data_IF_840044829738
#
_entry.id   IF_840044829738
#
_cell.length_a   1.000
_cell.length_b   1.000
_cell.length_c   1.000
_cell.angle_alpha   90.00
_cell.angle_beta   90.00
_cell.angle_gamma   90.00
#
_symmetry.space_group_name_H-M   'P 1'
#
loop_
_entity.id
_entity.type
_entity.pdbx_description
1 polymer ?
#
# COMPACT_ATOMS: atom_id res chain seq x y z
N UNK A 1 -18.92 -15.37 16.77
CA UNK A 1 -18.69 -14.87 17.97
C UNK A 1 -18.61 -15.42 19.15
N UNK A 2 -17.20 -14.89 20.01
CA UNK A 2 -17.09 -15.79 20.94
C UNK A 2 -17.06 -14.40 22.42
N UNK A 3 -17.97 -15.21 23.23
CA UNK A 3 -17.54 -14.54 24.84
C UNK A 3 -16.88 -14.66 25.93
N UNK A 4 -16.15 -13.91 25.71
CA UNK A 4 -14.48 -14.15 27.00
C UNK A 4 -15.26 -13.41 28.64
N UNK A 5 -16.33 -13.16 28.74
CA UNK A 5 -16.73 -12.63 29.70
C UNK A 5 -17.37 -13.43 30.63
N UNK A 6 -16.88 -13.46 31.85
CA UNK A 6 -17.88 -14.09 33.18
C UNK A 6 -18.98 -14.20 33.46
N UNK A 7 -19.60 -13.41 33.25
CA UNK A 7 -20.97 -13.24 34.15
C UNK A 7 -22.56 -12.75 32.96
N UNK A 8 -21.72 -11.81 32.18
CA UNK A 8 -22.28 -11.16 31.04
C UNK A 8 -22.95 -12.31 29.70
N UNK A 9 -24.19 -11.94 28.98
CA UNK A 9 -24.25 -11.91 27.88
C UNK A 9 -23.60 -10.98 26.74
N UNK A 10 -22.94 -11.30 25.69
CA UNK A 10 -22.38 -10.71 24.95
C UNK A 10 -23.36 -9.42 24.23
N UNK A 11 -24.66 -9.91 24.30
CA UNK A 11 -25.82 -8.49 23.37
C UNK A 11 -26.00 -7.61 24.90
N UNK A 12 -25.93 -8.27 25.60
CA UNK A 12 -26.25 -7.07 26.71
C UNK A 12 -24.99 -6.10 27.03
N UNK A 13 -23.69 -6.59 26.45
CA UNK A 13 -22.65 -5.81 26.98
C UNK A 13 -22.13 -4.79 25.59
N UNK A 14 -22.17 -5.40 24.56
CA UNK A 14 -22.23 -4.74 23.42
C UNK A 14 -23.24 -4.62 22.23
N UNK A 15 -22.75 -3.80 21.41
CA UNK A 15 -23.29 -3.43 19.72
C UNK A 15 -23.03 -3.59 18.69
N UNK A 16 -23.18 -4.08 17.73
CA UNK A 16 -22.31 -4.18 16.54
C UNK A 16 -22.99 -3.85 16.05
N UNK A 17 -21.87 -2.95 15.19
CA UNK A 17 -22.10 -2.40 13.67
C UNK A 17 -21.39 -3.25 12.21
N UNK A 18 -22.01 -3.41 10.90
CA UNK A 18 -20.98 -4.01 10.69
C UNK A 18 -20.91 -2.45 9.30
N UNK A 19 -20.07 -3.08 8.38
CA UNK A 19 -19.32 -2.37 7.26
C UNK A 19 -19.21 -3.34 6.06
N UNK A 20 -19.74 -3.19 4.98
CA UNK A 20 -19.54 -4.18 4.22
C UNK A 20 -18.20 -3.13 3.08
N UNK A 21 -17.38 -3.40 2.84
CA UNK A 21 -16.32 -2.66 1.22
C UNK A 21 -16.07 -3.14 0.27
N UNK A 22 -16.02 -2.67 -0.45
CA UNK A 22 -15.75 -3.29 -1.72
C UNK A 22 -14.43 -2.24 -2.47
N UNK A 23 -13.30 -2.60 -2.51
CA UNK A 23 -12.17 -1.71 -3.11
C UNK A 23 -12.28 -0.59 -2.20
N UNK A 24 -11.76 -0.93 -0.94
CA UNK A 24 -11.53 0.23 -0.48
C UNK A 24 -13.34 1.64 0.05
N UNK A 25 -14.55 1.22 -0.95
CA UNK A 25 -15.24 1.51 -0.70
C UNK A 25 -16.75 0.99 0.36
N UNK A 26 -17.33 1.56 1.31
CA UNK A 26 -18.32 1.14 2.25
C UNK A 26 -19.49 1.08 1.05
N UNK A 27 -20.23 0.56 1.29
CA UNK A 27 -21.11 -0.32 -0.22
C UNK A 27 -22.20 -0.94 0.71
N UNK A 28 -22.30 -1.33 1.82
CA UNK A 28 -23.15 -1.50 2.66
C UNK A 28 -22.84 -1.49 4.43
N UNK A 29 -23.78 -1.11 4.37
CA UNK A 29 -23.52 -0.96 6.37
C UNK A 29 -24.98 -1.06 7.04
N UNK A 30 -24.82 -1.24 8.62
CA UNK A 30 -25.76 -1.59 9.33
C UNK A 30 -25.39 -2.07 10.71
N UNK A 31 -26.74 -2.39 11.77
CA UNK A 31 -26.61 -3.19 12.80
C UNK A 31 -26.96 -4.90 13.05
N UNK A 32 -25.99 -5.51 13.77
CA UNK A 32 -26.34 -6.78 13.85
C UNK A 32 -27.45 -6.95 15.07
N UNK A 33 -28.37 -7.02 14.78
CA UNK A 33 -29.88 -7.39 15.34
C UNK A 33 -30.27 -7.98 16.31
N UNK A 34 -29.56 -8.77 16.24
CA UNK A 34 -30.06 -10.40 16.54
C UNK A 34 -28.55 -11.56 17.02
N UNK A 35 -28.07 -11.71 18.09
CA UNK A 35 -27.28 -12.34 18.48
C UNK A 35 -27.25 -12.65 20.21
N UNK A 36 -26.84 -13.77 20.58
CA UNK A 36 -26.89 -14.31 22.33
C UNK A 36 -25.49 -14.95 22.24
N UNK A 37 -25.02 -14.74 23.00
CA UNK A 37 -23.69 -15.69 23.51
C UNK A 37 -23.31 -15.20 25.05
N UNK A 38 -24.17 -16.55 25.57
CA UNK A 38 -23.52 -16.78 27.20
C UNK A 38 -22.36 -16.56 27.57
N UNK A 39 -21.76 -16.00 28.86
CA UNK A 39 -20.51 -16.27 29.22
C UNK A 39 -19.62 -17.10 28.62
N UNK A 40 -18.46 -17.10 28.54
CA UNK A 40 -17.20 -18.45 28.17
C UNK A 40 -18.13 -19.36 26.92
N UNK A 41 -19.13 -18.90 26.35
CA UNK A 41 -19.57 -19.43 25.26
C UNK A 41 -19.81 -18.81 23.47
N UNK A 42 -19.64 -19.86 22.78
CA UNK A 42 -19.67 -19.61 21.31
C UNK A 42 -21.07 -18.88 20.38
N UNK A 43 -21.66 -18.47 19.54
CA UNK A 43 -22.84 -18.40 19.38
C UNK A 43 -22.28 -17.99 17.75
N UNK A 44 -22.90 -18.17 16.83
CA UNK A 44 -23.13 -18.14 15.58
C UNK A 44 -24.35 -17.04 15.20
N UNK A 45 -24.09 -16.12 14.51
CA UNK A 45 -25.46 -15.42 13.57
C UNK A 45 -25.05 -15.03 12.40
N UNK A 46 -26.71 -15.12 11.42
CA UNK A 46 -26.63 -14.93 10.15
C UNK A 46 -26.71 -13.63 9.60
N UNK A 47 -25.55 -12.57 9.10
CA UNK A 47 -25.67 -11.45 8.33
C UNK A 47 -26.33 -11.77 6.87
N UNK A 48 -27.29 -11.30 6.58
CA UNK A 48 -28.21 -11.10 5.71
C UNK A 48 -27.44 -9.59 4.65
N UNK A 49 -26.37 -9.96 3.76
CA UNK A 49 -25.45 -9.15 3.31
C UNK A 49 -24.99 -9.53 1.88
N UNK A 50 -25.24 -8.51 0.90
CA UNK A 50 -24.99 -9.08 -0.73
C UNK A 50 -23.41 -8.89 -1.14
N UNK A 51 -22.46 -10.05 -1.35
CA UNK A 51 -20.88 -9.85 -1.41
C UNK A 51 -21.13 -9.58 -2.80
N UNK A 52 -20.32 -8.64 -3.60
CA UNK A 52 -20.18 -8.72 -5.03
C UNK A 52 -19.27 -9.69 -5.25
N UNK A 53 -19.65 -10.23 -6.68
CA UNK A 53 -18.65 -11.33 -6.83
C UNK A 53 -17.29 -10.51 -7.79
N UNK A 54 -16.91 -9.38 -7.65
CA UNK A 54 -16.05 -8.93 -8.25
C UNK A 54 -15.28 -7.73 -7.01
N UNK A 55 -13.99 -7.76 -7.09
CA UNK A 55 -13.36 -6.87 -6.16
C UNK A 55 -12.88 -7.26 -4.95
N UNK A 56 -12.18 -6.72 -4.34
CA UNK A 56 -11.57 -6.95 -2.99
C UNK A 56 -12.76 -6.44 -1.89
N UNK A 57 -13.29 -7.27 -1.17
CA UNK A 57 -14.35 -6.72 -0.05
C UNK A 57 -13.92 -7.69 0.97
N UNK A 58 -13.99 -6.58 2.11
CA UNK A 58 -14.17 -6.81 3.61
C UNK A 58 -15.32 -6.83 4.13
N UNK A 59 -15.68 -7.55 5.22
CA UNK A 59 -16.39 -7.12 6.44
C UNK A 59 -16.02 -6.68 7.76
N UNK A 60 -16.34 -5.47 7.62
CA UNK A 60 -15.74 -4.89 9.11
C UNK A 60 -16.96 -5.16 10.12
N UNK A 61 -16.41 -5.81 11.67
CA UNK A 61 -17.59 -5.65 12.48
C UNK A 61 -16.84 -4.65 13.59
N UNK A 62 -17.62 -3.39 13.94
CA UNK A 62 -17.56 -2.46 14.89
C UNK A 62 -18.31 -2.95 15.91
N UNK A 63 -17.66 -3.15 17.38
CA UNK A 63 -18.38 -3.40 18.87
C UNK A 63 -17.88 -1.96 19.97
N UNK A 64 -19.45 -1.65 19.23
CA UNK A 64 -19.35 -0.57 21.02
C UNK A 64 -20.57 -1.02 21.89
N UNK A 65 -19.59 -0.41 22.99
CA UNK A 65 -20.11 -0.50 24.27
C UNK A 65 -21.50 -0.30 24.54
N UNK A 66 -22.75 -1.00 24.79
CA UNK A 66 -23.72 -0.76 25.02
C UNK A 66 -24.75 -0.06 26.07
N UNK A 67 -24.08 0.33 27.22
CA UNK A 67 -24.24 0.80 28.52
C UNK A 67 -22.77 1.68 29.28
N UNK A 68 -23.19 2.74 29.30
CA UNK A 68 -22.14 3.30 30.35
C UNK A 68 -21.74 2.59 31.57
N UNK A 69 -20.28 2.95 31.71
CA UNK A 69 -19.69 2.11 32.24
C UNK A 69 -18.44 2.95 33.14
N UNK A 70 -18.16 2.87 34.35
CA UNK A 70 -16.90 3.87 34.90
C UNK A 70 -15.92 4.32 33.69
N UNK A 71 -15.86 4.91 33.57
CA UNK A 71 -14.50 5.83 33.18
C UNK A 71 -15.02 5.55 31.18
N UNK A 72 -16.16 4.70 30.77
CA UNK A 72 -16.70 4.66 29.41
C UNK A 72 -18.15 4.82 29.03
N UNK A 73 -17.97 6.07 28.27
CA UNK A 73 -19.43 6.28 27.94
C UNK A 73 -20.34 5.60 27.15
N UNK A 74 -21.47 5.62 26.84
CA UNK A 74 -22.57 4.86 25.92
C UNK A 74 -22.30 4.84 24.39
N UNK A 75 -21.69 3.71 23.90
CA UNK A 75 -21.78 3.65 22.38
C UNK A 75 -19.90 3.89 22.07
N UNK A 76 -18.95 3.91 23.12
CA UNK A 76 -17.47 3.86 23.11
C UNK A 76 -17.01 2.58 22.29
N UNK A 77 -15.95 2.44 21.35
CA UNK A 77 -15.28 1.95 20.36
C UNK A 77 -14.61 0.86 20.93
N UNK A 78 -14.91 -0.20 21.47
CA UNK A 78 -14.58 -1.47 22.19
C UNK A 78 -13.38 -1.98 21.28
N UNK A 79 -13.77 -2.14 20.03
CA UNK A 79 -12.35 -2.92 19.30
C UNK A 79 -13.57 -2.78 17.74
N UNK A 80 -12.71 -3.65 16.76
CA UNK A 80 -13.19 -4.33 15.94
C UNK A 80 -12.70 -5.59 15.22
N UNK A 81 -13.78 -6.44 14.02
CA UNK A 81 -12.54 -7.36 13.42
C UNK A 81 -12.86 -6.82 11.74
N UNK A 82 -11.80 -7.19 11.15
CA UNK A 82 -12.04 -7.27 9.84
C UNK A 82 -11.46 -8.84 9.29
N UNK A 83 -12.68 -9.06 8.34
CA UNK A 83 -12.56 -10.31 7.67
C UNK A 83 -12.52 -9.99 5.98
N UNK A 84 -11.71 -10.50 5.23
CA UNK A 84 -12.10 -10.52 4.10
C UNK A 84 -12.80 -11.63 3.31
N UNK A 85 -14.47 -11.34 2.87
CA UNK A 85 -14.87 -12.17 2.27
C UNK A 85 -15.18 -12.33 0.95
N UNK A 86 -14.21 -11.46 0.14
CA UNK A 86 -14.19 -12.28 -1.42
C UNK A 86 -12.75 -11.17 -1.58
N UNK A 87 -12.34 -12.05 -3.28
CA UNK A 87 -10.90 -11.40 -3.66
C UNK A 87 -10.93 -11.75 -5.10
N UNK A 88 -11.88 -11.49 -5.78
CA UNK A 88 -12.09 -12.29 -7.23
C UNK A 88 -11.96 -10.96 -7.58
N UNK A 89 -10.88 -10.76 -8.76
CA UNK A 89 -10.90 -10.04 -9.78
C UNK A 89 -10.61 -8.49 -9.47
N UNK A 90 -9.77 -8.41 -8.47
CA UNK A 90 -9.44 -6.80 -7.61
C UNK A 90 -8.76 -6.21 -8.18
N UNK A 91 -9.58 -5.72 -9.70
CA UNK A 91 -9.10 -4.67 -9.91
C UNK A 91 -9.46 -3.35 -9.78
N UNK A 92 -8.72 -2.50 -8.92
CA UNK A 92 -9.24 -1.47 -8.29
C UNK A 92 -9.91 -0.43 -8.97
N UNK A 93 -11.35 -0.68 -9.06
CA UNK A 93 -12.32 -0.03 -10.10
C UNK A 93 -11.98 2.01 -9.71
N UNK A 94 -11.34 2.23 -8.76
CA UNK A 94 -10.41 3.58 -8.47
C UNK A 94 -9.40 4.15 -9.45
N UNK A 95 -8.58 3.36 -8.97
CA UNK A 95 -7.49 3.04 -10.08
C UNK A 95 -7.51 3.52 -11.66
N UNK A 96 -8.51 1.99 -12.17
CA UNK A 96 -8.86 2.50 -13.56
C UNK A 96 -9.69 3.46 -14.08
N UNK A 97 -10.93 3.90 -12.66
CA UNK A 97 -11.36 5.49 -13.83
C UNK A 97 -10.19 6.75 -13.59
N UNK A 98 -8.99 6.17 -12.75
CA UNK A 98 -7.92 7.69 -12.51
C UNK A 98 -7.33 7.11 -14.02
N UNK A 99 -7.14 5.88 -14.45
CA UNK A 99 -6.81 5.72 -15.76
C UNK A 99 -7.20 5.65 -16.86
N UNK A 100 -8.45 5.34 -17.23
CA UNK A 100 -9.37 5.74 -18.02
C UNK A 100 -8.84 7.46 -18.58
N UNK A 101 -8.86 8.35 -17.55
CA UNK A 101 -8.80 10.12 -17.49
C UNK A 101 -8.03 10.75 -18.54
N UNK A 102 -7.16 9.95 -19.23
CA UNK A 102 -5.95 10.63 -19.81
C UNK A 102 -5.14 10.47 -20.89
N UNK A 103 -5.84 9.92 -21.53
CA UNK A 103 -5.21 9.97 -23.41
C UNK A 103 -4.99 11.50 -24.22
N UNK A 104 -4.75 12.25 -23.46
CA UNK A 104 -4.31 14.04 -23.94
C UNK A 104 -3.62 13.21 -25.17
N UNK A 105 -3.36 14.28 -26.37
CA UNK A 105 -2.64 13.93 -27.26
C UNK A 105 -1.71 15.03 -27.37
N UNK A 106 -0.39 15.28 -26.08
CA UNK A 106 -0.11 15.94 -25.46
C UNK A 106 1.70 15.19 -25.97
N UNK A 107 2.52 16.12 -26.84
CA UNK A 107 4.06 15.01 -26.95
C UNK A 107 4.52 15.15 -25.66
N UNK A 108 5.14 14.02 -25.34
CA UNK A 108 6.25 13.68 -24.07
C UNK A 108 7.50 14.09 -25.25
N UNK A 109 8.49 14.71 -24.09
CA UNK A 109 9.42 14.98 -24.81
C UNK A 109 11.03 14.14 -23.88
N UNK A 110 11.51 13.43 -24.35
CA UNK A 110 12.49 12.63 -23.61
C UNK A 110 14.23 13.48 -23.69
N UNK A 111 14.67 13.21 -23.13
CA UNK A 111 15.73 13.50 -23.51
C UNK A 111 17.22 12.81 -22.66
N UNK A 112 17.87 12.25 -23.02
CA UNK A 112 18.93 11.45 -22.12
C UNK A 112 19.89 11.97 -21.91
N UNK A 113 20.97 12.09 -21.23
CA UNK A 113 22.65 12.08 -21.40
C UNK A 113 23.21 11.16 -19.95
N UNK A 114 24.26 10.77 -20.05
CA UNK A 114 24.90 9.84 -19.19
C UNK A 114 24.71 8.97 -17.87
N UNK A 115 23.82 10.73 -17.37
CA UNK A 115 23.64 10.47 -16.15
C UNK A 115 22.49 10.51 -15.76
N UNK A 116 21.84 10.78 -16.42
CA UNK A 116 19.86 11.18 -16.06
C UNK A 116 19.30 11.26 -17.81
N UNK A 117 18.12 11.00 -16.98
CA UNK A 117 17.09 10.88 -18.14
C UNK A 117 15.97 11.63 -17.60
N UNK A 118 15.58 12.74 -18.86
CA UNK A 118 14.64 13.71 -18.66
C UNK A 118 13.62 14.04 -18.96
N UNK A 119 12.11 13.89 -18.25
CA UNK A 119 10.94 13.99 -19.05
C UNK A 119 10.02 14.66 -18.65
N UNK A 120 9.65 15.73 -19.80
CA UNK A 120 8.58 16.51 -19.63
C UNK A 120 7.43 16.55 -20.52
N UNK A 121 6.40 16.40 -19.93
CA UNK A 121 5.11 17.10 -20.43
C UNK A 121 5.12 18.61 -20.59
N UNK A 122 3.30 18.69 -20.88
CA UNK A 122 2.55 20.04 -20.72
C UNK A 122 2.73 20.53 -19.10
N UNK A 123 2.85 20.07 -18.16
CA UNK A 123 2.34 20.79 -16.74
C UNK A 123 3.45 19.96 -15.84
N UNK A 124 4.60 18.47 -16.66
CA UNK A 124 5.17 18.03 -15.49
C UNK A 124 6.65 18.33 -16.28
N UNK A 125 7.53 17.62 -15.32
CA UNK A 125 9.07 17.13 -15.38
C UNK A 125 9.27 16.65 -14.54
N UNK A 126 10.21 15.48 -14.84
CA UNK A 126 11.07 14.60 -13.85
C UNK A 126 12.18 14.03 -14.30
N UNK A 127 12.93 13.74 -13.61
CA UNK A 127 14.30 13.14 -13.79
C UNK A 127 14.76 12.49 -13.00
N UNK A 128 15.10 11.29 -13.90
CA UNK A 128 15.38 9.88 -13.34
C UNK A 128 17.40 9.85 -13.76
N UNK A 129 17.71 9.44 -12.36
CA UNK A 129 19.33 9.15 -12.32
C UNK A 129 19.77 7.89 -12.81
N UNK A 130 20.25 7.78 -14.02
CA UNK A 130 21.03 6.59 -14.67
C UNK A 130 21.58 5.33 -13.54
N UNK A 131 22.12 5.71 -12.42
CA UNK A 131 23.26 5.24 -11.47
C UNK A 131 21.98 4.36 -10.60
N UNK A 132 21.17 5.24 -10.18
CA UNK A 132 20.08 4.65 -9.17
C UNK A 132 18.53 4.08 -9.76
N UNK A 133 18.39 4.38 -10.92
CA UNK A 133 17.37 4.15 -11.62
C UNK A 133 16.27 5.00 -11.15
N UNK A 134 15.95 5.93 -10.06
CA UNK A 134 15.09 6.63 -9.36
C UNK A 134 14.61 7.72 -9.35
N UNK A 135 14.06 8.39 -9.13
CA UNK A 135 13.53 10.16 -9.55
C UNK A 135 14.30 11.03 -8.36
N UNK A 136 15.21 11.75 -9.09
CA UNK A 136 15.79 13.53 -8.18
C UNK A 136 14.91 14.05 -8.38
N UNK A 137 14.08 14.65 -9.41
CA UNK A 137 13.00 15.59 -9.13
C UNK A 137 12.07 15.11 -9.78
N UNK A 138 11.14 15.60 -9.48
CA UNK A 138 8.97 15.54 -9.73
C UNK A 138 8.56 16.61 -9.61
N UNK A 139 8.28 17.29 -10.27
CA UNK A 139 7.52 18.37 -10.76
C UNK A 139 6.31 18.31 -11.54
N UNK A 140 5.39 19.20 -10.92
CA UNK A 140 4.16 19.16 -11.88
C UNK A 140 3.12 20.25 -11.47
N UNK A 141 2.85 20.72 -12.37
CA UNK A 141 1.93 22.23 -12.15
C UNK A 141 2.71 23.04 -11.93
N UNK A 142 4.61 23.35 -11.81
CA UNK A 142 5.05 24.14 -11.62
C UNK A 142 5.85 24.15 -9.67
N UNK A 143 5.13 22.67 -9.28
CA UNK A 143 5.88 22.35 -7.59
C UNK A 143 6.46 21.22 -7.98
N UNK A 144 7.78 21.37 -7.17
CA UNK A 144 8.57 20.24 -6.53
C UNK A 144 8.11 19.40 -5.19
N UNK A 145 7.89 17.83 -6.02
CA UNK A 145 6.99 17.28 -4.77
C UNK A 145 7.92 16.21 -4.32
N UNK A 146 9.31 16.06 -4.68
CA UNK A 146 10.52 15.70 -3.95
C UNK A 146 11.25 16.29 -3.55
N UNK A 147 11.48 16.39 -1.47
CA UNK A 147 12.47 16.98 -1.09
C UNK A 147 13.76 16.65 -1.20
N UNK A 148 14.04 15.30 -1.68
CA UNK A 148 15.45 14.65 -1.63
C UNK A 148 15.19 14.05 -2.51
N UNK A 149 16.03 13.31 -3.37
CA UNK A 149 16.31 12.27 -4.44
C UNK A 149 15.62 10.91 -3.67
N UNK A 150 14.72 10.04 -4.81
CA UNK A 150 14.18 9.02 -4.13
C UNK A 150 15.32 8.02 -3.90
N UNK A 151 14.75 7.00 -2.76
CA UNK A 151 15.48 5.87 -2.01
C UNK A 151 14.63 4.74 -2.49
N UNK A 152 15.02 3.45 -2.62
CA UNK A 152 14.62 2.35 -2.23
C UNK A 152 14.88 2.03 -0.65
N UNK A 153 14.12 2.39 0.45
CA UNK A 153 14.68 2.11 1.55
C UNK A 153 14.06 0.53 2.35
N UNK A 154 15.22 -0.28 3.02
CA UNK A 154 14.70 -1.38 3.51
C UNK A 154 15.17 -1.34 4.82
N UNK A 155 15.67 -0.26 5.50
CA UNK A 155 15.83 0.24 7.05
C UNK A 155 14.66 1.13 7.14
N UNK A 156 14.35 0.68 8.95
CA UNK A 156 13.72 1.51 9.70
C UNK A 156 14.39 1.75 10.85
N UNK A 157 14.07 2.54 11.74
CA UNK A 157 14.17 2.86 13.10
C UNK A 157 14.17 1.54 13.86
N UNK A 158 14.86 0.80 14.64
CA UNK A 158 15.02 -0.15 15.48
C UNK A 158 14.04 0.41 16.93
N UNK A 159 12.79 -0.42 17.02
CA UNK A 159 11.61 -0.68 18.45
C UNK A 159 12.40 -1.28 19.40
N UNK A 160 11.58 -1.10 19.87
CA UNK A 160 12.31 -1.97 21.77
C UNK A 160 12.44 -3.58 20.72
N UNK A 161 10.96 -4.33 20.29
CA UNK A 161 11.03 -5.11 19.85
C UNK A 161 11.91 -5.95 19.06
N UNK A 162 12.81 -4.89 18.71
CA UNK A 162 13.79 -4.91 17.48
C UNK A 162 15.17 -5.32 18.02
N UNK A 163 15.25 -5.26 19.85
CA UNK A 163 16.30 -5.26 20.32
C UNK A 163 17.58 -6.53 20.09
N UNK A 164 17.47 -7.65 19.79
CA UNK A 164 17.98 -8.91 18.91
C UNK A 164 18.37 -8.53 17.54
N UNK A 165 17.54 -8.31 16.93
CA UNK A 165 17.64 -8.29 15.70
C UNK A 165 18.17 -7.63 14.89
N UNK A 166 18.02 -6.18 15.43
CA UNK A 166 18.69 -5.01 15.11
C UNK A 166 19.97 -5.11 14.78
N UNK A 167 20.75 -5.77 15.91
CA UNK A 167 22.30 -6.61 15.82
C UNK A 167 22.65 -6.87 14.37
N UNK A 168 22.12 -7.95 13.59
CA UNK A 168 21.92 -8.52 12.54
C UNK A 168 21.51 -7.70 11.15
N UNK A 169 20.85 -6.74 11.64
CA UNK A 169 20.39 -5.76 10.29
C UNK A 169 21.56 -4.52 9.93
N UNK A 170 22.38 -4.11 10.96
CA UNK A 170 23.41 -3.37 11.13
C UNK A 170 24.61 -4.29 10.58
N UNK A 171 24.75 -5.32 11.21
CA UNK A 171 26.03 -6.85 10.49
C UNK A 171 26.02 -6.75 8.82
N UNK A 172 24.77 -6.89 8.45
CA UNK A 172 24.35 -7.03 7.04
C UNK A 172 24.38 -5.21 6.60
N UNK A 173 24.56 -4.19 7.09
CA UNK A 173 24.57 -2.78 6.45
C UNK A 173 23.24 -2.48 5.87
N UNK A 174 21.86 -2.77 6.41
CA UNK A 174 20.80 -2.23 6.38
C UNK A 174 20.54 -0.86 6.28
N UNK A 175 20.92 -0.23 7.33
CA UNK A 175 21.27 0.97 7.21
C UNK A 175 21.98 2.09 6.62
N UNK A 176 22.69 1.20 5.44
CA UNK A 176 23.43 2.13 4.69
C UNK A 176 23.06 1.40 3.13
N UNK A 177 22.37 0.93 3.59
CA UNK A 177 21.88 0.37 1.95
C UNK A 177 21.70 1.55 0.79
N UNK A 178 22.28 1.14 -0.47
CA UNK A 178 21.84 2.32 -1.72
C UNK A 178 21.33 1.49 -2.75
N UNK A 179 20.48 1.74 -3.64
CA UNK A 179 20.52 1.21 -5.03
C UNK A 179 21.40 1.65 -6.08
N UNK A 180 21.76 0.40 -6.96
CA UNK A 180 22.69 0.63 -7.69
C UNK A 180 22.18 0.11 -8.90
N UNK A 181 21.92 0.96 -9.94
CA UNK A 181 21.73 0.22 -11.26
C UNK A 181 23.16 0.35 -12.30
N UNK A 182 22.81 -1.17 -13.24
CA UNK A 182 23.53 -1.73 -14.01
C UNK A 182 22.95 -1.52 -15.48
N UNK A 183 22.07 -1.68 -15.73
CA UNK A 183 21.76 -1.02 -16.98
C UNK A 183 20.29 -0.79 -17.27
N UNK A 184 19.96 0.71 -17.95
CA UNK A 184 18.88 0.93 -18.03
C UNK A 184 18.64 1.21 -19.87
N UNK A 185 17.16 0.80 -19.88
CA UNK A 185 16.80 1.02 -20.86
C UNK A 185 15.60 1.93 -21.14
N UNK A 186 15.59 2.61 -22.20
CA UNK A 186 14.51 3.53 -22.58
C UNK A 186 13.83 3.16 -23.87
N UNK A 187 12.45 2.91 -23.50
CA UNK A 187 11.94 2.98 -24.96
C UNK A 187 10.53 3.94 -25.21
N UNK A 188 10.50 4.91 -26.00
CA UNK A 188 9.88 5.84 -25.84
C UNK A 188 8.49 5.43 -27.07
N UNK A 189 7.09 5.21 -26.62
CA UNK A 189 6.38 5.09 -27.77
C UNK A 189 5.36 6.71 -27.91
N UNK A 190 4.57 6.37 -28.74
CA UNK A 190 3.62 7.45 -29.07
C UNK A 190 2.97 8.32 -28.18
N UNK A 191 2.76 7.53 -27.05
CA UNK A 191 1.98 8.74 -26.15
C UNK A 191 2.36 8.37 -24.52
N UNK A 192 3.77 7.89 -24.47
CA UNK A 192 4.28 7.54 -23.34
C UNK A 192 5.77 7.18 -23.43
N UNK A 193 6.50 6.92 -22.09
CA UNK A 193 7.95 6.35 -22.29
C UNK A 193 7.95 4.70 -20.89
N UNK A 194 8.63 4.00 -21.49
CA UNK A 194 8.73 3.04 -20.61
C UNK A 194 10.45 3.07 -20.07
N UNK A 195 10.54 2.98 -19.07
CA UNK A 195 12.21 2.52 -18.52
C UNK A 195 12.08 1.74 -17.85
N UNK A 196 13.26 0.75 -18.18
CA UNK A 196 13.58 -0.79 -17.02
C UNK A 196 14.91 -0.78 -17.27
N UNK A 197 15.20 -0.85 -15.87
CA UNK A 197 16.45 -0.97 -15.23
C UNK A 197 16.91 -2.01 -14.31
N UNK A 198 17.56 -2.48 -14.76
CA UNK A 198 18.30 -3.66 -13.86
C UNK A 198 19.19 -3.25 -12.49
N UNK A 199 18.68 -3.14 -11.59
CA UNK A 199 19.43 -2.82 -10.40
C UNK A 199 20.21 -3.98 -9.20
N UNK A 200 20.83 -3.60 -7.82
CA UNK A 200 20.94 -3.69 -6.77
C UNK A 200 20.50 -3.06 -5.72
N UNK A 201 20.22 -3.32 -4.68
CA UNK A 201 19.94 -3.51 -3.22
C UNK A 201 21.76 -3.77 -2.89
N UNK A 202 22.33 -2.57 -2.45
CA UNK A 202 23.74 -3.02 -2.02
C UNK A 202 24.12 -2.22 -1.15
N UNK A 203 25.17 -2.40 -0.11
CA UNK A 203 25.82 -1.76 1.04
C UNK A 203 27.54 -1.99 0.84
N UNK A 204 28.16 -0.76 1.44
CA UNK A 204 29.32 -1.20 1.50
C UNK A 204 29.92 -2.71 2.12
N UNK A 205 30.85 -3.07 1.49
CA UNK A 205 31.69 -4.51 2.08
C UNK A 205 30.97 -5.33 2.43
N UNK A 206 29.77 -5.32 2.00
CA UNK A 206 28.80 -6.33 2.02
C UNK A 206 28.64 -7.25 0.47
N UNK A 207 28.24 -8.16 0.60
CA UNK A 207 27.08 -9.06 -0.80
C UNK A 207 26.22 -8.01 -0.67
N UNK A 208 25.40 -8.26 -2.18
CA UNK A 208 24.04 -7.40 -2.57
C UNK A 208 22.85 -7.95 -2.00
N UNK A 209 22.01 -7.27 -1.44
CA UNK A 209 21.17 -7.61 -0.70
C UNK A 209 20.46 -8.23 -1.21
N UNK A 210 19.53 -7.27 -2.52
CA UNK A 210 18.69 -7.70 -3.41
C UNK A 210 19.05 -7.72 -4.70
N UNK A 211 18.38 -8.08 -5.73
CA UNK A 211 18.20 -7.89 -7.69
C UNK A 211 17.25 -7.03 -7.52
N UNK A 212 16.62 -6.01 -8.66
CA UNK A 212 16.23 -5.26 -8.16
C UNK A 212 16.05 -5.17 -10.00
N UNK A 213 14.51 -5.04 -9.96
CA UNK A 213 14.01 -4.80 -11.59
C UNK A 213 12.93 -3.58 -11.84
N UNK A 214 13.70 -2.46 -11.75
CA UNK A 214 12.88 -1.25 -11.82
C UNK A 214 12.08 -1.09 -13.12
N UNK A 215 10.53 -1.00 -13.57
CA UNK A 215 10.04 -0.28 -14.13
C UNK A 215 9.03 1.14 -14.05
N UNK A 216 9.30 2.10 -14.95
CA UNK A 216 8.38 3.26 -14.66
C UNK A 216 8.06 2.91 -16.21
N UNK A 217 7.11 3.25 -15.87
CA UNK A 217 6.14 3.91 -17.33
C UNK A 217 5.08 4.89 -16.92
N UNK A 218 5.53 6.23 -18.18
CA UNK A 218 5.42 7.71 -17.80
C UNK A 218 4.42 8.06 -19.11
N UNK A 219 3.06 8.14 -18.67
CA UNK A 219 1.94 8.98 -20.04
C UNK A 219 2.37 9.95 -20.25
N UNK A 220 1.98 10.54 -21.22
CA UNK A 220 1.50 12.10 -21.84
C UNK A 220 1.14 13.09 -20.34
N UNK A 221 0.12 12.23 -19.85
CA UNK A 221 -0.34 13.47 -18.54
C UNK A 221 0.31 13.55 -17.57
N UNK A 222 1.54 12.63 -16.96
CA UNK A 222 2.65 13.02 -16.16
C UNK A 222 2.43 11.65 -15.57
N UNK A 223 1.36 10.92 -15.33
CA UNK A 223 0.91 9.76 -14.79
C UNK A 223 1.89 8.66 -14.69
N UNK A 224 2.35 8.09 -13.74
CA UNK A 224 3.47 7.29 -13.42
C UNK A 224 3.10 6.22 -13.14
N UNK A 225 2.87 4.55 -13.79
CA UNK A 225 3.22 3.69 -13.36
C UNK A 225 4.38 2.58 -12.75
N UNK A 226 4.50 2.21 -11.73
CA UNK A 226 5.97 1.82 -10.75
C UNK A 226 5.59 0.19 -10.95
N UNK A 227 6.51 -0.22 -11.40
CA UNK A 227 6.31 -2.01 -11.21
C UNK A 227 7.71 -2.11 -10.51
N UNK A 228 7.85 -2.75 -8.98
CA UNK A 228 9.21 -2.72 -8.78
C UNK A 228 9.46 -4.16 -8.29
N UNK A 229 9.93 -4.96 -9.06
CA UNK A 229 10.57 -6.38 -8.14
C UNK A 229 11.76 -6.48 -7.90
N UNK A 230 11.63 -7.25 -6.85
CA UNK A 230 12.72 -7.62 -6.01
C UNK A 230 12.94 -9.00 -5.66
N UNK A 231 14.17 -9.72 -5.49
CA UNK A 231 14.64 -11.49 -5.28
C UNK A 231 15.53 -10.92 -4.46
N UNK A 232 15.85 -11.76 -3.26
CA UNK A 232 16.52 -11.67 -2.53
C UNK A 232 17.36 -13.31 -3.23
N UNK A 233 18.90 -13.68 -3.13
CA UNK A 233 19.42 -14.38 -3.41
C UNK A 233 19.30 -15.42 -2.21
N UNK A 234 18.83 -16.88 -2.38
CA UNK A 234 18.37 -17.45 -1.49
C UNK A 234 19.93 -18.09 -1.37
N UNK A 235 20.24 -17.46 0.20
CA UNK A 235 20.70 -19.06 1.01
C UNK A 235 20.43 -18.49 2.54
#
# INVERSE_FOLDING_TARGET
LHNYMDFDDLKDYVKISYELTQDGLVISKGILSEFSVASHGEGKTNLKISVPENGKCYLKLIYYLKKEMPLLEENHILGFDEIEVSQKDAKCQLAEKWLEKTATDSELQVNEDDTQIHIKGREFAYTIDRRTALFTEMKFAGREYLNHPMELNIWRAPTDNDMYIKAEWKKAHYDKAYTRAYTTEVVQGKHGVKIVSHASVVAETVQKILDVTITWKIDASGKIDADIEATKDGE
#
